data_IF_921690912368
#
_entry.id   IF_921690912368
#
_cell.length_a   1.000
_cell.length_b   1.000
_cell.length_c   1.000
_cell.angle_alpha   90.00
_cell.angle_beta   90.00
_cell.angle_gamma   90.00
#
_symmetry.space_group_name_H-M   'P 1'
#
loop_
_entity.id
_entity.type
_entity.pdbx_description
1 polymer ?
#
# COMPACT_ATOMS: atom_id res chain seq x y z
N UNK A 1 0.61 -26.27 -6.47
CA UNK A 1 -0.13 -25.16 -5.93
C UNK A 1 0.19 -23.95 -5.97
N UNK A 2 0.10 -23.10 -6.99
CA UNK A 2 -0.12 -21.67 -7.49
C UNK A 2 -0.32 -20.78 -6.17
N UNK A 3 0.82 -20.51 -5.52
CA UNK A 3 0.01 -19.10 -4.61
C UNK A 3 0.11 -17.98 -5.42
N UNK A 4 -0.95 -18.06 -5.80
CA UNK A 4 -1.41 -16.78 -6.16
C UNK A 4 -1.22 -15.78 -5.28
N UNK A 5 0.09 -14.99 -5.35
CA UNK A 5 0.42 -13.84 -4.09
C UNK A 5 -0.93 -12.79 -4.76
N UNK A 6 -1.97 -12.85 -4.11
CA UNK A 6 -2.84 -11.32 -4.57
C UNK A 6 -2.37 -10.20 -3.72
N UNK A 7 -1.70 -9.47 -4.68
CA UNK A 7 -1.09 -8.56 -4.14
C UNK A 7 -2.25 -7.09 -4.24
N UNK A 8 -2.40 -7.02 -2.45
CA UNK A 8 -3.58 -6.62 -2.62
C UNK A 8 -3.45 -4.95 -2.28
N UNK A 9 -4.53 -4.41 -3.16
CA UNK A 9 -4.44 -2.70 -3.52
C UNK A 9 -4.81 -1.88 -1.97
N UNK A 10 -4.14 -1.09 -1.50
CA UNK A 10 -4.85 -0.56 -0.89
C UNK A 10 -5.99 -0.16 -0.34
N UNK A 11 -6.39 0.27 -1.61
CA UNK A 11 -8.46 0.48 -2.08
C UNK A 11 -8.80 -0.86 -1.28
N UNK A 12 -8.42 -2.09 -1.66
CA UNK A 12 -9.14 -3.03 -1.70
C UNK A 12 -9.39 -3.58 -0.13
N UNK A 13 -7.62 -3.43 0.63
CA UNK A 13 -7.56 -3.03 2.29
C UNK A 13 -8.78 -2.52 3.08
N UNK A 14 -8.63 -1.30 2.82
CA UNK A 14 -9.72 0.04 3.11
C UNK A 14 -11.35 -0.70 3.04
N UNK A 15 -11.31 -1.12 1.72
CA UNK A 15 -12.85 -1.45 1.53
C UNK A 15 -13.43 -3.21 2.75
N UNK A 16 -12.07 -4.30 2.32
CA UNK A 16 -12.09 -5.05 3.41
C UNK A 16 -12.67 -4.68 4.73
N UNK A 17 -12.27 -3.66 5.37
CA UNK A 17 -12.26 -3.07 6.85
C UNK A 17 -13.93 -2.02 6.73
N UNK A 18 -14.54 -2.28 5.65
CA UNK A 18 -15.70 -1.36 5.84
C UNK A 18 -15.74 -0.52 5.91
N UNK A 19 -14.38 0.61 5.55
CA UNK A 19 -14.18 1.96 5.50
C UNK A 19 -14.12 2.76 4.22
N UNK A 20 -14.54 4.31 4.71
CA UNK A 20 -15.06 5.02 3.19
C UNK A 20 -13.75 5.42 3.36
N UNK A 21 -13.39 6.37 1.95
CA UNK A 21 -12.05 7.43 1.91
C UNK A 21 -11.81 8.32 2.73
N UNK A 22 -13.46 9.03 3.17
CA UNK A 22 -13.18 9.89 3.81
C UNK A 22 -13.47 9.46 5.60
N UNK A 23 -13.77 8.48 5.75
CA UNK A 23 -13.79 8.06 7.39
C UNK A 23 -11.84 7.71 7.74
N UNK A 24 -11.21 7.20 6.42
CA UNK A 24 -10.10 6.80 6.21
C UNK A 24 -9.27 8.28 6.50
N UNK A 25 -9.38 9.35 6.02
CA UNK A 25 -9.02 10.54 5.62
C UNK A 25 -9.06 11.29 7.08
N UNK A 26 -10.69 10.97 7.74
CA UNK A 26 -10.44 11.81 8.80
C UNK A 26 -9.26 11.01 10.33
N UNK A 27 -9.53 9.61 9.73
CA UNK A 27 -8.86 9.08 10.65
C UNK A 27 -6.64 9.70 10.69
N UNK A 28 -6.71 9.45 9.68
CA UNK A 28 -5.17 9.75 8.53
C UNK A 28 -5.09 11.63 9.36
N UNK A 29 -5.94 12.30 9.29
CA UNK A 29 -5.79 14.04 9.34
C UNK A 29 -5.23 14.49 8.02
N UNK A 30 -5.92 13.93 7.32
CA UNK A 30 -6.22 14.60 5.66
C UNK A 30 -6.92 14.22 4.77
N UNK A 31 -6.36 14.98 3.79
CA UNK A 31 -7.85 15.08 2.56
C UNK A 31 -8.28 13.83 1.98
N UNK A 32 -9.49 13.82 1.72
CA UNK A 32 -10.19 12.61 0.88
C UNK A 32 -8.92 12.56 -0.34
N UNK A 33 -8.43 13.29 -1.04
CA UNK A 33 -8.41 13.12 -2.04
C UNK A 33 -6.70 12.71 -1.99
N UNK A 34 -5.93 12.84 -1.13
CA UNK A 34 -4.52 12.17 -0.38
C UNK A 34 -5.14 10.98 -0.33
N UNK A 35 -5.77 10.39 0.25
CA UNK A 35 -5.77 8.92 0.37
C UNK A 35 -6.41 8.64 -1.10
N UNK A 36 -7.18 9.05 -1.79
CA UNK A 36 -7.48 8.37 -3.02
C UNK A 36 -6.18 8.73 -4.18
N UNK A 37 -5.41 9.56 -4.14
CA UNK A 37 -4.26 9.92 -4.44
C UNK A 37 -3.14 8.34 -4.27
N UNK A 38 -2.87 7.63 -2.63
CA UNK A 38 -2.32 7.14 -2.69
C UNK A 38 -2.92 5.67 -3.34
N UNK A 39 -4.20 5.60 -2.85
CA UNK A 39 -4.66 4.20 -3.61
C UNK A 39 -4.37 4.34 -4.88
N UNK A 40 -4.42 5.39 -5.59
CA UNK A 40 -4.21 5.27 -6.96
C UNK A 40 -3.14 4.89 -7.35
N UNK A 41 -2.32 5.14 -6.59
CA UNK A 41 -0.22 4.72 -6.36
C UNK A 41 0.31 6.15 -6.96
N UNK A 42 0.02 6.96 -7.43
CA UNK A 42 0.43 8.64 -8.35
C UNK A 42 1.79 8.85 -7.32
N UNK A 43 1.11 9.14 -6.26
CA UNK A 43 2.70 9.56 -5.64
C UNK A 43 3.03 8.58 -4.42
N UNK A 44 2.70 7.44 -4.25
CA UNK A 44 3.43 6.09 -3.91
C UNK A 44 4.43 5.90 -4.83
N UNK A 45 4.51 6.03 -6.11
CA UNK A 45 5.25 5.08 -7.11
C UNK A 45 6.52 5.38 -7.16
N UNK A 46 6.65 6.99 -7.51
CA UNK A 46 7.81 7.74 -7.55
C UNK A 46 8.86 7.39 -6.42
N UNK A 47 8.37 7.61 -4.89
CA UNK A 47 9.31 7.22 -3.80
C UNK A 47 9.69 6.20 -3.81
N UNK A 48 8.81 5.42 -3.85
CA UNK A 48 8.95 3.76 -3.65
C UNK A 48 9.57 3.21 -4.85
N UNK A 49 9.95 3.61 -6.15
CA UNK A 49 10.91 3.52 -7.44
C UNK A 49 12.21 4.29 -6.66
N UNK A 50 12.46 5.02 -6.18
CA UNK A 50 13.70 5.29 -4.96
C UNK A 50 14.25 4.74 -4.46
N UNK A 51 13.47 4.32 -3.23
CA UNK A 51 13.52 3.05 -2.31
C UNK A 51 14.55 1.58 -2.83
N UNK A 52 13.38 1.36 -3.71
CA UNK A 52 14.03 0.22 -5.13
C UNK A 52 14.94 0.38 -5.38
N UNK A 53 15.47 1.33 -6.32
CA UNK A 53 16.80 1.47 -6.96
C UNK A 53 17.64 1.36 -5.56
N UNK A 54 17.48 2.33 -4.87
CA UNK A 54 18.44 2.02 -3.23
C UNK A 54 18.50 0.95 -2.75
N UNK A 55 18.15 -0.19 -2.60
CA UNK A 55 17.80 -1.13 -1.88
C UNK A 55 18.87 -1.99 -3.18
N UNK A 56 18.14 -2.03 -4.19
CA UNK A 56 19.15 -2.61 -4.95
C UNK A 56 20.17 -2.59 -5.53
N UNK A 57 20.78 -1.28 -5.45
CA UNK A 57 22.16 -0.70 -5.24
C UNK A 57 23.06 -1.61 -4.27
N UNK A 58 22.02 -1.40 -2.85
CA UNK A 58 23.03 -2.33 -1.46
C UNK A 58 22.86 -3.89 -1.89
N UNK A 59 22.73 -4.50 -3.51
CA UNK A 59 22.25 -5.82 -3.20
C UNK A 59 21.45 -6.48 -2.27
N UNK A 60 19.95 -5.88 -1.92
CA UNK A 60 19.00 -6.29 -1.27
C UNK A 60 17.74 -6.21 -2.10
N UNK A 61 16.56 -6.59 -1.49
CA UNK A 61 15.57 -6.62 -1.91
C UNK A 61 14.26 -5.69 -1.18
N UNK A 62 13.39 -4.86 -1.87
CA UNK A 62 12.70 -3.97 -1.07
C UNK A 62 11.38 -5.01 -1.13
N UNK A 63 10.68 -5.42 0.18
CA UNK A 63 9.38 -5.70 0.27
C UNK A 63 8.50 -4.79 1.09
N UNK A 64 7.56 -4.85 0.66
CA UNK A 64 6.48 -3.83 1.24
C UNK A 64 5.02 -4.70 1.71
N UNK A 65 5.23 -5.18 3.17
CA UNK A 65 3.76 -5.64 3.27
C UNK A 65 3.06 -4.84 4.45
N UNK A 66 1.43 -4.88 4.75
CA UNK A 66 0.90 -4.55 5.54
C UNK A 66 0.39 -5.84 6.39
N UNK A 67 0.05 -5.70 7.60
CA UNK A 67 -0.09 -6.61 8.58
C UNK A 67 -1.35 -5.66 8.96
N UNK A 68 -3.00 -7.03 8.80
CA UNK A 68 -4.07 -6.52 9.19
C UNK A 68 -4.45 -7.95 10.44
N UNK A 69 -3.97 -7.50 11.72
CA UNK A 69 -4.25 -8.79 13.09
C UNK A 69 -3.05 -9.75 12.37
N UNK A 70 -3.87 -11.39 12.24
CA UNK A 70 -2.90 -12.11 12.17
C UNK A 70 -2.51 -12.32 10.19
N UNK A 71 -2.77 -11.45 9.69
CA UNK A 71 -2.94 -11.71 7.88
C UNK A 71 -1.82 -10.73 7.68
N UNK A 72 -1.01 -10.88 6.60
CA UNK A 72 0.09 -10.63 5.98
C UNK A 72 0.03 -10.40 5.03
N UNK A 73 -0.30 -8.87 3.86
CA UNK A 73 -0.70 -8.49 2.72
C UNK A 73 1.01 -7.84 1.99
N UNK A 74 1.17 -8.43 0.55
CA UNK A 74 2.24 -7.75 -0.01
C UNK A 74 1.63 -6.18 -0.72
N UNK A 75 1.98 -5.42 -0.75
CA UNK A 75 1.67 -4.30 -1.26
C UNK A 75 2.56 -4.09 -2.13
N UNK A 76 2.12 -3.88 -3.46
CA UNK A 76 2.74 -4.10 -5.15
C UNK A 76 4.02 -3.82 -5.09
#
# INVERSE_FOLDING_TARGET
MRSQVRAYRLRELRESLHLTQSELAAELQVSQNRVSTIERGDLAKAQLDTLRRYVQALGGTLNLEVQLGDETFKIA
#
